data_IF_149976803165
#
_entry.id   IF_149976803165
#
_cell.length_a   1.000
_cell.length_b   1.000
_cell.length_c   1.000
_cell.angle_alpha   90.00
_cell.angle_beta   90.00
_cell.angle_gamma   90.00
#
_symmetry.space_group_name_H-M   'P 1'
#
loop_
_entity.id
_entity.type
_entity.pdbx_description
1 polymer ?
#
# COMPACT_ATOMS: atom_id res chain seq x y z
N UNK A 1 -4.73 11.12 17.78
CA UNK A 1 -3.55 10.56 18.63
C UNK A 1 -2.42 11.02 18.43
N UNK A 2 -2.18 12.21 18.58
CA UNK A 2 -0.89 12.95 18.41
C UNK A 2 -0.07 12.34 19.48
N UNK A 3 0.50 11.16 19.80
CA UNK A 3 1.63 10.94 20.59
C UNK A 3 2.49 11.15 20.53
N UNK A 4 3.40 12.06 21.42
CA UNK A 4 4.75 12.47 21.41
C UNK A 4 5.89 11.67 21.71
N UNK A 5 5.47 10.36 21.45
CA UNK A 5 6.95 8.91 21.33
C UNK A 5 7.20 8.38 19.92
N UNK A 6 8.50 9.17 19.67
CA UNK A 6 9.05 8.52 18.14
C UNK A 6 8.86 6.81 18.64
N UNK A 7 8.01 6.90 17.93
CA UNK A 7 7.24 5.36 17.27
C UNK A 7 7.96 4.95 16.43
N UNK A 8 9.49 3.83 16.50
CA UNK A 8 9.94 3.42 15.44
C UNK A 8 9.50 2.44 14.58
N UNK A 9 8.42 2.36 14.52
CA UNK A 9 7.62 1.16 13.75
C UNK A 9 6.84 1.35 13.10
N UNK A 10 5.97 0.49 12.03
CA UNK A 10 5.07 1.27 11.07
C UNK A 10 3.70 0.87 11.88
N UNK A 11 3.18 1.88 11.37
CA UNK A 11 1.27 1.62 11.98
C UNK A 11 0.63 1.53 10.30
N UNK A 12 -0.69 0.39 11.48
CA UNK A 12 -1.38 -0.09 10.60
C UNK A 12 -2.85 0.35 11.02
N UNK A 13 -3.98 0.24 10.35
CA UNK A 13 -5.13 0.54 11.36
C UNK A 13 -5.33 -0.53 9.96
N UNK A 14 -6.70 -1.81 10.34
CA UNK A 14 -7.37 -2.89 9.06
C UNK A 14 -8.45 -2.73 10.04
N UNK A 15 -9.03 -2.36 9.29
CA UNK A 15 -10.47 -2.59 9.21
C UNK A 15 -11.15 -4.05 8.68
N UNK A 16 -11.68 -4.86 9.48
CA UNK A 16 -12.56 -6.20 9.52
C UNK A 16 -14.15 -5.99 9.31
N UNK A 17 -14.40 -7.04 8.75
CA UNK A 17 -16.05 -7.21 8.75
C UNK A 17 -16.74 -8.20 7.73
N UNK A 18 -18.24 -8.66 7.50
CA UNK A 18 -18.69 -9.13 6.87
C UNK A 18 -18.59 -8.19 5.11
N UNK A 19 -18.94 -9.15 4.23
CA UNK A 19 -19.36 -8.45 3.25
C UNK A 19 -20.51 -7.78 3.39
N UNK A 20 -20.70 -6.37 2.40
CA UNK A 20 -21.25 -5.38 2.79
C UNK A 20 -21.87 -4.44 3.86
N UNK A 21 -20.80 -4.67 5.04
CA UNK A 21 -21.00 -3.77 6.15
C UNK A 21 -20.71 -2.45 6.17
N UNK A 22 -19.95 -1.92 4.66
CA UNK A 22 -19.52 -0.77 4.90
C UNK A 22 -18.21 -0.26 4.69
N UNK A 23 -17.06 -1.41 5.01
CA UNK A 23 -15.75 -1.27 5.37
C UNK A 23 -14.85 -0.62 4.07
N UNK A 24 -15.45 0.07 2.67
CA UNK A 24 -14.84 0.30 1.70
C UNK A 24 -15.12 1.64 2.22
N UNK A 25 -16.79 1.67 2.15
CA UNK A 25 -17.33 3.07 2.20
C UNK A 25 -16.65 4.20 3.56
N UNK A 26 -16.57 3.04 5.13
CA UNK A 26 -15.46 3.64 5.83
C UNK A 26 -13.83 3.81 5.32
N UNK A 27 -12.89 3.00 4.48
CA UNK A 27 -11.81 3.27 3.71
C UNK A 27 -11.93 4.47 3.33
N UNK A 28 -12.67 5.02 2.28
CA UNK A 28 -12.61 6.44 1.18
C UNK A 28 -13.30 7.51 2.58
N UNK A 29 -14.10 7.03 3.38
CA UNK A 29 -13.86 8.54 4.37
C UNK A 29 -12.76 8.75 4.81
N UNK A 30 -12.11 8.00 5.21
CA UNK A 30 -10.82 8.04 5.56
C UNK A 30 -9.78 8.89 4.73
N UNK A 31 -9.85 8.57 3.36
CA UNK A 31 -8.77 8.94 2.89
C UNK A 31 -9.15 10.14 2.38
N UNK A 32 -10.56 10.87 2.35
CA UNK A 32 -11.11 11.83 2.90
C UNK A 32 -10.15 13.06 3.47
N UNK A 33 -10.54 12.44 4.61
CA UNK A 33 -9.70 12.90 5.92
C UNK A 33 -8.75 13.36 5.85
N UNK A 34 -7.90 12.27 5.56
CA UNK A 34 -6.50 12.06 4.98
C UNK A 34 -5.74 13.36 4.52
N UNK A 35 -6.71 13.47 3.32
CA UNK A 35 -6.42 15.03 2.92
C UNK A 35 -6.50 16.15 2.86
N UNK A 36 -7.31 16.19 4.36
CA UNK A 36 -7.29 17.44 5.12
C UNK A 36 -6.19 17.73 6.27
N UNK A 37 -5.81 16.50 6.60
CA UNK A 37 -4.27 16.79 7.05
C UNK A 37 -3.20 16.38 6.61
N UNK A 38 -2.76 17.19 5.12
CA UNK A 38 -2.01 17.74 4.50
C UNK A 38 -1.21 16.16 4.14
N UNK A 39 -1.55 14.91 4.45
CA UNK A 39 -1.44 14.00 3.90
C UNK A 39 -1.37 13.53 2.38
N UNK A 40 -0.52 12.60 1.56
CA UNK A 40 -0.65 12.31 0.53
C UNK A 40 -1.55 10.60 1.13
N UNK A 41 -2.75 10.53 0.39
CA UNK A 41 -3.08 9.76 0.19
C UNK A 41 -3.18 8.53 -0.92
N UNK A 42 -2.93 7.08 -1.55
CA UNK A 42 -2.80 5.98 -2.31
C UNK A 42 -3.14 5.30 -1.82
N UNK A 43 -4.31 4.81 -3.04
CA UNK A 43 -5.29 3.96 -2.80
C UNK A 43 -5.16 2.98 -4.18
N UNK A 44 -5.32 1.68 -3.78
CA UNK A 44 -5.30 0.55 -4.54
C UNK A 44 -6.58 -0.82 -3.75
N UNK A 45 -7.54 -1.09 -4.65
CA UNK A 45 -8.49 -2.22 -4.69
C UNK A 45 -7.45 -2.89 -5.08
N UNK A 46 -7.93 -4.14 -3.87
CA UNK A 46 -7.46 -5.58 -4.09
C UNK A 46 -8.83 -6.42 -4.59
N UNK A 47 -8.86 -7.42 -5.63
CA UNK A 47 -9.47 -8.38 -6.63
C UNK A 47 -9.40 -9.63 -6.62
N UNK A 48 -10.21 -10.57 -5.82
CA UNK A 48 -9.95 -11.91 -6.17
C UNK A 48 -9.26 -12.42 -7.80
N UNK A 49 -10.59 -12.08 -8.74
CA UNK A 49 -9.95 -12.57 -9.72
C UNK A 49 -8.31 -11.81 -10.73
N UNK A 50 -7.91 -10.93 -9.79
CA UNK A 50 -6.50 -10.50 -10.21
C UNK A 50 -5.32 -10.48 -8.78
N UNK A 51 -6.07 -11.84 -8.19
CA UNK A 51 -5.00 -12.54 -6.96
C UNK A 51 -3.62 -12.90 -7.86
N UNK A 52 -3.42 -13.19 -9.11
CA UNK A 52 -2.62 -14.08 -9.75
C UNK A 52 -1.77 -13.14 -11.11
N UNK A 53 -2.25 -12.09 -10.39
CA UNK A 53 -1.21 -10.84 -11.17
C UNK A 53 -0.58 -10.27 -10.69
N UNK A 54 0.64 -10.63 -10.73
CA UNK A 54 1.13 -9.40 -9.70
C UNK A 54 1.65 -8.79 -10.02
N UNK A 55 2.07 -7.60 -8.83
CA UNK A 55 2.10 -6.32 -8.18
C UNK A 55 0.83 -5.65 -8.95
N UNK A 56 -0.56 -6.47 -8.84
CA UNK A 56 -1.48 -5.23 -9.65
C UNK A 56 -2.00 -4.37 -8.74
N UNK A 57 -1.76 -4.20 -7.53
CA UNK A 57 -2.65 -3.32 -6.62
C UNK A 57 -1.52 -1.94 -6.93
N UNK A 58 -0.37 -2.20 -6.94
CA UNK A 58 1.40 -1.38 -7.15
C UNK A 58 1.01 -0.76 -8.54
N UNK A 59 0.18 -0.92 -9.35
CA UNK A 59 0.32 -0.42 -10.94
C UNK A 59 -0.87 0.95 -10.52
N UNK A 60 -1.81 0.69 -9.31
CA UNK A 60 -3.06 1.74 -8.69
C UNK A 60 -2.22 2.76 -8.01
N UNK A 61 -1.12 2.03 -7.18
CA UNK A 61 -0.89 2.98 -6.26
C UNK A 61 0.48 3.93 -7.02
N UNK A 62 1.34 3.39 -7.65
CA UNK A 62 1.38 4.06 -8.94
C UNK A 62 1.02 5.21 -9.83
N UNK A 63 0.09 4.73 -10.03
CA UNK A 63 -0.99 6.11 -10.99
C UNK A 63 -1.91 6.81 -10.06
N UNK A 64 -1.75 6.79 -8.81
CA UNK A 64 -2.07 7.72 -7.27
C UNK A 64 -0.62 9.04 -7.47
N UNK A 65 0.70 8.28 -7.46
CA UNK A 65 1.68 8.92 -7.32
C UNK A 65 2.07 9.80 -8.46
N UNK A 66 1.65 9.11 -9.77
CA UNK A 66 1.71 9.89 -11.01
C UNK A 66 0.56 11.47 -11.55
N UNK A 67 -0.58 10.76 -10.38
CA UNK A 67 -1.39 12.35 -10.14
C UNK A 67 -1.19 12.94 -9.13
N UNK A 68 -0.72 13.06 -7.83
CA UNK A 68 -0.10 13.45 -7.42
C UNK A 68 0.91 14.53 -7.74
N UNK A 69 1.99 13.94 -8.71
CA UNK A 69 2.65 14.83 -9.53
C UNK A 69 2.21 15.72 -10.71
N UNK A 70 1.43 15.34 -11.48
CA UNK A 70 0.77 16.49 -12.02
C UNK A 70 -0.23 17.30 -11.71
N UNK A 71 -0.78 17.33 -10.30
CA UNK A 71 -1.16 17.92 -9.57
C UNK A 71 -0.43 19.02 -8.76
N UNK A 72 0.54 18.90 -8.68
CA UNK A 72 1.83 19.75 -8.33
C UNK A 72 1.72 19.24 -6.63
N UNK A 73 0.87 18.16 -6.06
CA UNK A 73 1.06 17.75 -4.79
C UNK A 73 2.52 16.96 -4.01
N UNK A 74 3.04 16.87 -5.66
CA UNK A 74 4.21 16.01 -5.11
C UNK A 74 5.41 16.42 -6.24
N UNK A 75 6.61 16.34 -5.91
CA UNK A 75 7.59 16.18 -6.81
C UNK A 75 7.70 15.28 -7.40
N UNK A 76 8.19 15.26 -8.83
CA UNK A 76 8.84 13.74 -9.50
C UNK A 76 9.71 13.53 -8.51
N UNK A 77 9.89 12.26 -8.56
CA UNK A 77 10.57 11.39 -7.48
C UNK A 77 11.76 10.82 -7.97
N UNK A 78 11.52 10.73 -9.20
CA UNK A 78 12.41 9.63 -10.06
C UNK A 78 12.87 9.91 -11.77
N UNK A 79 14.05 9.35 -11.81
CA UNK A 79 14.81 10.33 -13.03
C UNK A 79 13.31 9.37 -14.15
N UNK A 80 13.11 9.71 -15.33
CA UNK A 80 12.97 9.39 -16.70
C UNK A 80 13.08 7.60 -16.82
N UNK A 81 14.28 7.59 -16.71
CA UNK A 81 14.84 6.27 -16.86
C UNK A 81 13.97 5.23 -16.06
N UNK A 82 14.55 5.94 -14.84
CA UNK A 82 13.63 4.95 -13.59
C UNK A 82 12.18 5.13 -13.88
N UNK A 83 11.78 5.81 -14.39
CA UNK A 83 10.07 5.95 -14.92
C UNK A 83 9.55 4.82 -15.82
N UNK A 84 10.68 4.62 -16.91
CA UNK A 84 10.47 4.11 -18.23
C UNK A 84 10.71 2.76 -17.87
N UNK A 85 11.16 2.31 -16.84
CA UNK A 85 11.60 1.04 -16.67
C UNK A 85 10.39 0.47 -15.33
N UNK A 86 9.79 1.24 -14.79
CA UNK A 86 8.51 0.72 -14.13
C UNK A 86 7.27 0.83 -15.14
N UNK A 87 7.24 1.64 -15.86
CA UNK A 87 6.37 1.78 -17.19
C UNK A 87 6.25 0.26 -17.89
N UNK A 88 7.60 0.11 -17.97
CA UNK A 88 7.81 -1.52 -19.05
C UNK A 88 7.61 -2.60 -18.02
N UNK A 89 7.70 -2.94 -16.94
CA UNK A 89 7.49 -3.92 -15.95
C UNK A 89 6.31 -3.82 -15.74
N UNK A 90 5.18 -2.57 -15.32
CA UNK A 90 3.83 -2.77 -14.76
C UNK A 90 3.06 -2.61 -16.20
N UNK A 91 3.53 -2.53 -17.12
CA UNK A 91 2.79 -2.71 -18.62
C UNK A 91 2.73 -4.27 -19.26
N UNK A 92 4.22 -4.87 -18.43
CA UNK A 92 4.50 -6.31 -18.88
C UNK A 92 3.52 -7.27 -18.27
N UNK A 93 3.20 -6.69 -17.07
CA UNK A 93 2.63 -7.41 -15.55
C UNK A 93 1.04 -7.40 -15.91
N UNK A 94 0.47 -6.53 -16.58
CA UNK A 94 -1.21 -6.08 -16.92
C UNK A 94 -1.19 -7.40 -18.82
N UNK A 95 0.02 -7.42 -19.39
CA UNK A 95 -0.19 -7.84 -20.58
C UNK A 95 -0.21 -9.72 -20.74
N UNK A 96 0.24 -9.97 -19.36
CA UNK A 96 -0.11 -11.29 -19.33
C UNK A 96 1.24 -12.25 -19.99
N UNK A 97 2.05 -11.50 -20.04
CA UNK A 97 3.27 -11.63 -20.66
C UNK A 97 4.19 -12.48 -19.61
N UNK A 98 4.05 -13.90 -19.14
CA UNK A 98 4.59 -14.66 -18.52
C UNK A 98 5.60 -15.09 -18.17
N UNK A 99 6.50 -14.09 -18.39
CA UNK A 99 7.78 -14.33 -18.05
C UNK A 99 8.38 -14.02 -16.75
N UNK A 100 8.68 -15.26 -16.25
CA UNK A 100 9.37 -14.52 -14.72
C UNK A 100 10.13 -13.96 -14.67
N UNK A 101 10.06 -12.84 -13.95
CA UNK A 101 11.18 -11.63 -13.94
C UNK A 101 11.95 -12.33 -13.06
N UNK A 102 13.09 -11.86 -13.68
CA UNK A 102 14.69 -12.64 -13.32
C UNK A 102 14.52 -12.31 -12.08
N UNK A 103 14.76 -13.08 -11.46
CA UNK A 103 15.17 -11.73 -9.66
C UNK A 103 16.09 -10.80 -9.55
N UNK A 104 16.99 -9.98 -10.23
CA UNK A 104 17.83 -8.92 -10.51
C UNK A 104 16.35 -7.95 -11.32
N UNK A 105 16.11 -8.30 -12.23
CA UNK A 105 14.76 -7.64 -12.61
C UNK A 105 14.32 -6.90 -11.29
N UNK A 106 13.37 -7.86 -10.66
CA UNK A 106 12.41 -7.84 -9.41
C UNK A 106 13.48 -6.47 -8.48
N UNK A 107 14.74 -6.97 -8.29
CA UNK A 107 15.35 -6.26 -7.04
C UNK A 107 15.53 -4.86 -7.48
N UNK A 108 16.53 -4.59 -9.12
CA UNK A 108 16.40 -3.09 -9.73
C UNK A 108 14.45 -2.55 -9.44
N UNK A 109 13.28 -3.27 -9.52
CA UNK A 109 12.32 -2.26 -9.46
C UNK A 109 11.94 -2.37 -7.79
N UNK A 110 12.51 -3.14 -7.07
CA UNK A 110 12.20 -3.08 -5.67
C UNK A 110 12.97 -1.85 -5.26
N UNK A 111 14.32 -1.82 -5.21
CA UNK A 111 14.86 -0.50 -5.38
C UNK A 111 14.57 1.07 -5.85
N UNK A 112 13.86 0.93 -6.75
CA UNK A 112 14.15 2.39 -7.76
C UNK A 112 12.30 2.66 -6.81
N UNK A 113 11.62 1.73 -6.31
CA UNK A 113 10.28 1.90 -5.65
C UNK A 113 10.43 2.18 -3.91
N UNK A 114 11.31 1.46 -3.74
CA UNK A 114 11.85 2.00 -2.31
C UNK A 114 12.39 3.43 -2.37
N UNK A 115 13.12 3.86 -2.86
CA UNK A 115 13.98 5.26 -3.42
C UNK A 115 13.13 6.13 -3.17
N UNK A 116 11.57 6.08 -4.32
CA UNK A 116 10.76 7.01 -4.76
C UNK A 116 9.71 7.35 -3.63
N UNK A 117 9.26 6.16 -2.72
CA UNK A 117 8.72 6.22 -1.56
C UNK A 117 10.05 7.03 -0.48
N UNK A 118 10.83 6.85 -0.20
CA UNK A 118 11.90 7.22 0.48
C UNK A 118 11.88 8.89 0.20
N UNK A 119 12.10 9.22 -0.43
CA UNK A 119 12.39 10.69 -1.53
C UNK A 119 10.63 11.64 -0.83
N UNK A 120 9.64 11.04 -1.44
CA UNK A 120 8.64 11.07 -0.96
C UNK A 120 8.18 11.65 0.28
N UNK A 121 8.54 10.25 1.46
CA UNK A 121 8.51 10.31 3.03
C UNK A 121 9.50 11.59 3.70
N UNK A 122 10.78 11.95 3.00
CA UNK A 122 11.70 13.27 3.21
C UNK A 122 10.52 14.64 3.48
N UNK A 123 9.37 14.38 3.02
CA UNK A 123 8.70 15.47 2.52
C UNK A 123 7.27 15.70 2.94
N UNK A 124 6.85 14.56 2.97
CA UNK A 124 4.96 14.20 2.99
C UNK A 124 4.67 13.09 3.68
N UNK A 125 3.92 12.74 4.52
CA UNK A 125 3.26 11.98 5.28
C UNK A 125 2.48 11.34 4.44
N UNK A 126 2.58 10.07 4.21
CA UNK A 126 1.69 8.77 3.21
C UNK A 126 0.95 8.45 4.04
N UNK A 127 -0.43 7.65 3.40
CA UNK A 127 -1.24 6.84 3.71
C UNK A 127 -1.61 5.74 3.11
N UNK A 128 -0.88 4.69 2.85
CA UNK A 128 -1.09 3.91 1.73
C UNK A 128 -2.75 2.76 2.26
N UNK A 129 -3.74 3.04 1.37
CA UNK A 129 -5.12 2.34 1.69
C UNK A 129 -4.70 1.04 0.84
N UNK A 130 -5.19 0.41 1.14
CA UNK A 130 -5.71 -1.22 0.26
C UNK A 130 -6.61 -1.67 1.12
N UNK A 131 -7.86 -1.61 -0.09
CA UNK A 131 -9.11 -2.66 0.14
C UNK A 131 -9.30 -3.47 0.30
N UNK A 132 -10.03 -4.35 0.66
CA UNK A 132 -9.81 -5.90 0.45
C UNK A 132 -8.56 -6.72 0.46
N UNK A 133 -7.76 -6.30 1.28
CA UNK A 133 -6.45 -6.83 1.32
C UNK A 133 -5.68 -8.22 1.05
N UNK A 134 -7.09 -9.20 1.38
CA UNK A 134 -7.16 -10.90 1.48
C UNK A 134 -6.75 -11.30 0.46
N UNK A 135 -6.62 -10.32 -0.98
CA UNK A 135 -6.69 -10.77 -1.90
C UNK A 135 -5.29 -9.89 -3.32
N UNK A 136 -4.82 -9.09 -2.20
CA UNK A 136 -3.52 -8.92 -2.25
C UNK A 136 -2.34 -9.90 -2.96
N UNK A 137 -1.80 -10.56 -4.14
CA UNK A 137 -0.76 -11.48 -4.48
C UNK A 137 0.89 -11.57 -3.47
N UNK A 138 1.12 -12.48 -3.28
CA UNK A 138 2.28 -12.85 -2.64
C UNK A 138 3.13 -11.63 -2.63
N UNK A 139 3.45 -11.46 -4.00
CA UNK A 139 4.64 -10.27 -4.27
C UNK A 139 4.65 -8.93 -3.76
N UNK A 140 3.00 -8.38 -3.81
CA UNK A 140 2.70 -6.96 -3.81
C UNK A 140 2.88 -7.34 -1.70
N UNK A 141 2.49 -8.23 -1.02
CA UNK A 141 2.47 -8.44 0.15
C UNK A 141 4.38 -8.06 0.45
N UNK A 142 4.77 -8.92 0.11
CA UNK A 142 6.17 -8.75 -0.06
C UNK A 142 6.83 -7.73 -0.12
N UNK A 143 6.40 -6.52 -1.18
CA UNK A 143 6.79 -5.36 -1.47
C UNK A 143 6.26 -4.27 -0.32
N UNK A 144 4.84 -4.23 0.01
CA UNK A 144 4.42 -3.65 1.18
C UNK A 144 5.04 -3.83 2.56
N UNK A 145 5.54 -4.72 2.60
CA UNK A 145 6.52 -5.60 3.68
C UNK A 145 7.81 -4.65 3.75
N UNK A 146 8.39 -4.82 2.43
CA UNK A 146 9.88 -4.01 2.43
C UNK A 146 9.51 -2.89 2.66
N UNK A 147 8.51 -1.81 2.31
CA UNK A 147 8.46 -0.98 2.33
C UNK A 147 7.93 0.00 3.69
N UNK A 148 6.86 -0.85 4.02
CA UNK A 148 6.59 -0.75 5.53
C UNK A 148 7.99 -1.16 6.63
N UNK A 149 9.01 -2.01 6.74
CA UNK A 149 10.12 -2.25 7.00
C UNK A 149 11.05 -1.28 6.67
N UNK A 150 11.76 -1.13 6.31
CA UNK A 150 12.39 -0.15 5.61
C UNK A 150 12.42 1.55 5.86
N UNK A 151 10.66 2.04 6.10
CA UNK A 151 10.62 3.21 5.69
C UNK A 151 9.61 3.41 6.61
N UNK A 152 8.55 2.65 7.01
CA UNK A 152 7.48 3.09 8.09
C UNK A 152 7.86 3.71 9.40
N UNK A 153 8.85 4.16 9.47
CA UNK A 153 9.19 5.08 10.62
C UNK A 153 8.12 6.13 11.77
N UNK A 154 7.85 6.73 10.80
CA UNK A 154 7.30 8.30 10.96
C UNK A 154 5.97 8.26 10.12
N UNK A 155 6.68 8.68 8.88
CA UNK A 155 5.81 8.99 7.68
C UNK A 155 5.27 8.00 6.28
N UNK A 156 5.15 6.87 6.80
CA UNK A 156 4.04 6.22 5.81
C UNK A 156 3.04 5.15 6.97
N UNK A 157 1.58 5.35 6.95
CA UNK A 157 0.80 4.53 7.75
C UNK A 157 0.18 3.81 6.43
N UNK A 158 -0.31 2.84 7.24
CA UNK A 158 -0.93 1.48 6.08
C UNK A 158 -2.49 1.83 6.48
N UNK A 159 -3.75 2.07 5.89
CA UNK A 159 -4.67 1.07 6.41
C UNK A 159 -5.12 0.32 5.34
N UNK A 160 -5.85 -0.59 5.62
CA UNK A 160 -6.41 -1.56 4.76
C UNK A 160 -7.72 -2.07 5.18
N UNK A 161 -8.64 -2.94 4.54
CA UNK A 161 -9.67 -3.73 4.60
C UNK A 161 -9.89 -5.31 4.62
N UNK A 162 -10.10 -5.84 5.35
CA UNK A 162 -10.23 -7.69 5.03
C UNK A 162 -11.68 -7.88 5.82
N UNK A 163 -11.94 -9.37 4.87
CA UNK A 163 -13.25 -9.66 5.38
C UNK A 163 -13.19 -10.80 6.10
N UNK A 164 -13.53 -11.10 7.56
CA UNK A 164 -13.75 -11.90 8.65
C UNK A 164 -13.53 -12.74 8.02
N UNK A 165 -14.15 -13.42 7.37
CA UNK A 165 -13.82 -15.17 6.76
C UNK A 165 -12.05 -14.92 6.64
N UNK A 166 -11.25 -14.16 6.46
CA UNK A 166 -10.43 -14.60 6.00
C UNK A 166 -8.92 -13.82 7.04
N UNK A 167 -9.88 -13.77 8.30
CA UNK A 167 -9.06 -12.98 9.37
C UNK A 167 -7.78 -13.63 9.71
N UNK A 168 -7.65 -14.84 9.91
CA UNK A 168 -6.72 -15.80 10.77
C UNK A 168 -5.18 -15.36 9.86
N UNK A 169 -5.88 -15.33 7.97
CA UNK A 169 -4.42 -15.79 7.14
C UNK A 169 -3.79 -14.56 6.69
N UNK A 170 -4.97 -13.49 6.87
CA UNK A 170 -4.70 -11.66 6.66
C UNK A 170 -3.97 -11.22 8.10
N UNK A 171 -4.51 -11.74 9.33
CA UNK A 171 -3.70 -10.96 10.81
C UNK A 171 -2.54 -11.96 10.94
N UNK A 172 -2.56 -12.87 10.54
CA UNK A 172 -0.72 -13.97 10.61
C UNK A 172 -0.21 -12.94 9.61
N UNK A 173 -0.46 -12.77 8.84
CA UNK A 173 0.00 -11.33 7.51
C UNK A 173 0.57 -10.26 8.08
N UNK A 174 -0.30 -9.53 8.92
CA UNK A 174 -0.39 -8.15 9.63
C UNK A 174 0.60 -8.26 10.17
N UNK A 175 0.60 -9.06 11.24
CA UNK A 175 1.07 -9.15 12.41
C UNK A 175 2.82 -9.79 12.18
N UNK A 176 3.00 -10.46 11.66
CA UNK A 176 4.14 -10.69 10.90
C UNK A 176 5.22 -9.46 10.55
N UNK A 177 3.99 -8.35 9.58
CA UNK A 177 4.47 -7.17 9.65
C UNK A 177 5.01 -6.11 10.27
N UNK A 178 4.00 -5.96 11.33
CA UNK A 178 4.24 -5.29 12.16
C UNK A 178 4.41 -5.69 13.78
N UNK A 179 4.88 -5.40 14.63
CA UNK A 179 5.01 -5.61 15.95
C UNK A 179 3.06 -5.34 16.87
N UNK A 180 2.80 -5.85 17.16
CA UNK A 180 1.32 -6.33 17.54
C UNK A 180 0.81 -4.96 18.24
N UNK A 181 1.55 -4.23 18.70
CA UNK A 181 0.94 -2.72 19.78
C UNK A 181 0.94 -1.75 18.80
N UNK A 182 1.42 -2.20 17.42
CA UNK A 182 1.15 -0.50 16.04
C UNK A 182 -0.14 -1.00 15.37
N UNK A 183 -0.68 -2.92 14.99
CA UNK A 183 -1.55 -2.96 14.33
C UNK A 183 -2.89 -2.70 15.17
N UNK A 184 -3.70 -1.70 15.08
CA UNK A 184 -5.45 -1.47 15.44
C UNK A 184 -6.26 -2.01 14.39
N UNK A 185 -7.21 -2.91 15.12
CA UNK A 185 -7.93 -3.24 14.17
C UNK A 185 -9.62 -2.60 14.96
N UNK A 186 -10.21 -2.25 13.76
CA UNK A 186 -11.70 -1.74 13.88
C UNK A 186 -12.48 -2.79 13.30
N UNK A 187 -13.17 -3.67 14.09
CA UNK A 187 -14.69 -4.74 13.57
C UNK A 187 -15.46 -3.75 13.03
N UNK A 188 -16.00 -3.88 11.83
CA UNK A 188 -17.70 -3.32 11.97
C UNK A 188 -18.13 -4.48 11.93
N UNK A 189 -19.75 -4.79 12.39
CA UNK A 189 -20.72 -5.22 13.00
C UNK A 189 -21.84 -4.52 12.10
N UNK A 190 -22.63 -6.09 11.23
CA UNK A 190 -23.87 -5.28 10.67
C UNK A 190 -24.68 -4.38 11.70
N UNK A 191 -25.77 -4.13 11.18
CA UNK A 191 -26.68 -2.66 11.91
C UNK A 191 -27.80 -3.98 12.14
#
# INVERSE_FOLDING_TARGET
IVGTGKSRHPQCVAISGEDGVGKSALLDKAKQMVRGYQMIPLYAACYREESEFFLRPWNDIFWEVEQCVENGLLERSITKEEQAQLDRFFKGSILGDEKPLGRLTYQLMEKAILDMFRKIAEKHKVVLFFDDIQWMDTMSFQLLNRILLTLGTERILLMCTYNQNNDVEVMESLEKLMKKDYLHVISLNPF
#
